data_IF_258727788749
#
_entry.id   IF_258727788749
#
_cell.length_a   1.000
_cell.length_b   1.000
_cell.length_c   1.000
_cell.angle_alpha   90.00
_cell.angle_beta   90.00
_cell.angle_gamma   90.00
#
_symmetry.space_group_name_H-M   'P 1'
#
loop_
_entity.id
_entity.type
_entity.pdbx_description
1 polymer ?
#
# COMPACT_ATOMS: atom_id res chain seq x y z
N UNK A 1 40.50 14.78 33.65
CA UNK A 1 40.03 13.67 33.35
C UNK A 1 38.41 13.79 33.35
N UNK A 2 37.83 15.06 34.71
CA UNK A 2 36.68 15.16 34.90
C UNK A 2 36.38 16.05 33.76
N UNK A 3 36.35 16.21 33.19
CA UNK A 3 35.61 17.97 31.99
C UNK A 3 35.78 16.74 30.86
N UNK A 4 36.83 16.09 30.56
CA UNK A 4 35.97 15.07 29.50
C UNK A 4 34.94 14.01 29.39
N UNK A 5 35.09 13.36 30.50
CA UNK A 5 33.94 12.77 31.24
C UNK A 5 32.71 13.33 30.84
N UNK A 6 32.61 14.42 31.74
CA UNK A 6 31.49 15.65 31.36
C UNK A 6 30.80 16.11 29.89
N UNK A 7 31.83 16.14 29.23
CA UNK A 7 31.61 16.47 27.41
C UNK A 7 31.14 14.88 26.91
N UNK A 8 31.86 14.15 27.50
CA UNK A 8 31.55 12.32 26.78
C UNK A 8 30.03 12.29 27.15
N UNK A 9 29.45 12.95 28.65
CA UNK A 9 27.87 12.58 29.21
C UNK A 9 27.23 13.21 28.35
N UNK A 10 27.51 14.53 28.32
CA UNK A 10 26.44 15.56 27.10
C UNK A 10 26.41 15.38 25.66
N UNK A 11 27.56 14.64 25.66
CA UNK A 11 27.83 14.00 23.91
C UNK A 11 26.48 12.80 23.64
N UNK A 12 26.67 12.32 24.66
CA UNK A 12 25.97 10.69 24.34
C UNK A 12 24.55 11.15 25.08
N UNK A 13 24.19 12.00 25.93
CA UNK A 13 22.39 12.50 25.84
C UNK A 13 22.22 13.81 24.91
N UNK A 14 22.82 14.08 24.16
CA UNK A 14 22.52 14.58 22.70
C UNK A 14 22.30 13.55 21.67
N UNK A 15 23.30 12.74 21.81
CA UNK A 15 22.93 11.37 20.38
C UNK A 15 22.14 11.12 21.10
N UNK A 16 21.11 10.78 22.45
CA UNK A 16 20.24 9.74 22.65
C UNK A 16 18.62 10.63 22.26
N UNK A 17 18.92 11.88 22.54
CA UNK A 17 17.66 12.80 21.93
C UNK A 17 17.94 13.40 20.57
N UNK A 18 18.88 13.13 19.97
CA UNK A 18 18.25 12.69 18.20
C UNK A 18 18.36 11.80 17.88
N UNK A 19 18.56 10.91 18.30
CA UNK A 19 18.14 9.56 17.81
C UNK A 19 16.62 9.18 18.61
N UNK A 20 15.89 9.86 19.28
CA UNK A 20 14.43 9.93 20.04
C UNK A 20 14.03 10.55 18.62
N UNK A 21 14.54 11.66 18.43
CA UNK A 21 13.57 12.39 17.60
C UNK A 21 13.50 12.05 15.78
N UNK A 22 14.85 11.78 15.55
CA UNK A 22 14.81 10.87 14.46
C UNK A 22 13.55 9.47 14.53
N UNK A 23 13.59 8.73 15.10
CA UNK A 23 13.10 7.77 15.52
C UNK A 23 11.56 8.54 15.47
N UNK A 24 11.27 9.24 16.15
CA UNK A 24 9.56 10.28 15.61
C UNK A 24 9.61 10.46 14.51
N UNK A 25 10.57 11.37 13.98
CA UNK A 25 10.11 11.79 12.40
C UNK A 25 9.77 10.78 11.73
N UNK A 26 10.28 9.15 11.73
CA UNK A 26 10.59 8.17 10.72
C UNK A 26 9.04 7.72 11.10
N UNK A 27 8.49 7.86 12.39
CA UNK A 27 7.48 7.02 12.60
C UNK A 27 6.06 7.93 11.79
N UNK A 28 6.08 9.41 11.83
CA UNK A 28 5.39 10.36 11.24
C UNK A 28 5.19 10.12 9.82
N UNK A 29 6.37 9.84 9.19
CA UNK A 29 6.25 9.79 7.64
C UNK A 29 5.49 8.17 7.52
N UNK A 30 6.33 7.33 8.48
CA UNK A 30 5.38 5.89 8.00
C UNK A 30 3.73 5.76 8.15
N UNK A 31 3.43 6.50 9.46
CA UNK A 31 1.61 7.17 9.71
C UNK A 31 0.81 7.46 8.56
N UNK A 32 1.98 8.59 7.95
CA UNK A 32 1.45 9.75 6.62
C UNK A 32 1.15 8.24 4.99
N UNK A 33 2.43 7.47 4.83
CA UNK A 33 2.09 6.36 3.87
C UNK A 33 0.88 5.70 4.08
N UNK A 34 0.98 5.29 5.74
CA UNK A 34 -0.68 4.03 5.88
C UNK A 34 -1.82 4.67 5.28
N UNK A 35 -1.62 6.21 6.29
CA UNK A 35 -2.71 6.75 5.91
C UNK A 35 -3.14 7.24 4.57
N UNK A 36 -2.63 7.58 3.70
CA UNK A 36 -2.59 8.31 1.87
C UNK A 36 -2.69 6.41 1.87
N UNK A 37 -2.80 5.61 1.78
CA UNK A 37 -2.45 4.04 1.08
C UNK A 37 -3.54 3.37 1.56
N UNK A 38 -4.41 3.83 2.92
CA UNK A 38 -5.37 3.17 3.07
C UNK A 38 -6.50 3.83 2.57
N UNK A 39 -6.41 5.16 2.06
CA UNK A 39 -7.66 6.05 2.03
C UNK A 39 -7.95 5.55 0.01
N UNK A 40 -6.58 5.09 -0.43
CA UNK A 40 -6.85 4.38 -1.91
C UNK A 40 -7.36 2.88 -2.05
N UNK A 41 -6.90 2.06 -0.89
CA UNK A 41 -7.14 1.17 -0.90
C UNK A 41 -6.07 0.30 -1.57
N UNK A 42 -4.65 0.83 -1.14
CA UNK A 42 -3.30 0.31 -2.06
C UNK A 42 -2.12 -0.30 -0.78
N UNK A 43 -1.90 -1.70 -1.22
CA UNK A 43 -1.11 -2.05 -0.74
C UNK A 43 0.25 -0.95 0.03
N UNK A 44 0.46 -1.31 0.95
CA UNK A 44 1.91 -0.52 1.48
C UNK A 44 2.75 -1.12 2.48
N UNK A 45 3.61 -0.86 2.51
CA UNK A 45 4.94 -1.40 3.44
C UNK A 45 5.09 -0.31 4.20
N UNK A 46 5.49 0.23 5.41
CA UNK A 46 6.07 1.31 6.02
C UNK A 46 6.72 0.89 7.41
N UNK A 47 6.86 -0.33 7.23
CA UNK A 47 8.36 -0.98 7.69
C UNK A 47 9.55 -1.55 6.91
N UNK A 48 10.64 -2.36 7.77
CA UNK A 48 11.64 -2.45 6.81
C UNK A 48 11.11 -3.74 5.30
N UNK A 49 11.36 -3.20 4.17
CA UNK A 49 11.49 -3.77 3.07
C UNK A 49 12.15 -5.54 3.64
N UNK A 50 11.21 -6.71 3.12
CA UNK A 50 12.26 -8.17 3.43
C UNK A 50 12.58 -8.54 1.55
N UNK A 51 13.94 -8.53 1.75
CA UNK A 51 14.18 -9.27 0.78
C UNK A 51 13.18 -10.59 0.03
N UNK A 52 12.87 -10.38 -1.33
CA UNK A 52 12.09 -11.47 -1.89
C UNK A 52 10.23 -10.98 -1.63
N UNK A 53 10.12 -10.22 -1.26
CA UNK A 53 8.56 -9.42 -1.37
C UNK A 53 7.66 -9.63 -2.67
N UNK A 54 8.92 -8.99 -3.96
CA UNK A 54 8.04 -9.14 -5.48
C UNK A 54 8.56 -10.27 -5.99
N UNK A 55 10.11 -10.65 -5.53
CA UNK A 55 10.57 -12.03 -6.52
C UNK A 55 10.10 -13.34 -6.34
N UNK A 56 10.14 -13.51 -4.74
CA UNK A 56 9.42 -14.70 -4.14
C UNK A 56 7.93 -14.64 -3.91
N UNK A 57 7.43 -13.67 -4.11
CA UNK A 57 5.85 -13.81 -3.70
C UNK A 57 4.64 -14.53 -3.41
N UNK A 58 5.46 -15.50 -4.43
CA UNK A 58 4.97 -17.53 -3.73
C UNK A 58 4.87 -17.36 -1.92
N UNK A 59 6.30 -17.36 -1.65
CA UNK A 59 6.55 -17.62 -0.24
C UNK A 59 5.77 -16.57 0.67
N UNK A 60 5.73 -15.18 0.12
CA UNK A 60 5.13 -13.85 0.70
C UNK A 60 3.67 -14.57 1.07
N UNK A 61 3.14 -14.76 -0.04
CA UNK A 61 1.31 -14.99 -0.08
C UNK A 61 1.28 -16.17 1.07
N UNK A 62 2.22 -17.06 1.31
CA UNK A 62 1.97 -18.35 2.12
C UNK A 62 2.24 -17.54 3.47
N UNK A 63 2.68 -17.15 3.69
CA UNK A 63 3.51 -15.79 5.22
C UNK A 63 1.73 -15.05 5.36
N UNK A 64 1.20 -14.53 3.98
CA UNK A 64 -0.10 -13.78 4.57
C UNK A 64 -1.36 -14.37 4.83
N UNK A 65 -1.14 -15.79 4.40
CA UNK A 65 -1.99 -17.08 4.40
C UNK A 65 -2.12 -17.45 5.99
N UNK A 66 -0.74 -17.42 6.47
CA UNK A 66 -0.76 -17.67 7.65
C UNK A 66 -0.84 -16.57 8.86
N UNK A 67 -0.80 -15.63 8.23
CA UNK A 67 -1.52 -14.65 9.06
C UNK A 67 -2.26 -14.42 9.73
N UNK A 68 -3.79 -14.80 7.90
CA UNK A 68 -5.16 -14.89 8.37
C UNK A 68 -5.22 -16.02 8.92
N UNK A 69 -4.81 -17.25 9.06
CA UNK A 69 -4.78 -18.18 9.67
C UNK A 69 -4.58 -17.72 11.49
N UNK A 70 -4.12 -16.91 11.86
CA UNK A 70 -3.43 -16.93 13.39
C UNK A 70 -4.42 -15.17 13.94
N UNK A 71 -4.94 -14.84 12.89
CA UNK A 71 -6.24 -13.83 12.77
C UNK A 71 -7.39 -14.05 13.37
N UNK A 72 -7.90 -15.16 12.75
CA UNK A 72 -8.88 -15.93 13.38
C UNK A 72 -8.87 -17.20 14.21
N UNK A 73 -7.84 -16.83 15.15
CA UNK A 73 -7.40 -17.68 16.88
C UNK A 73 -7.82 -16.87 17.92
N UNK A 74 -8.78 -17.14 18.31
CA UNK A 74 -8.74 -17.00 19.90
C UNK A 74 -8.21 -16.62 20.76
N UNK A 75 -6.91 -16.15 21.26
CA UNK A 75 -5.77 -15.71 22.27
C UNK A 75 -6.44 -15.83 23.48
N UNK A 76 -7.73 -15.56 23.81
CA UNK A 76 -7.95 -15.18 25.25
C UNK A 76 -8.59 -17.20 25.58
N UNK A 77 -9.19 -17.50 24.26
CA UNK A 77 -10.07 -18.99 24.68
C UNK A 77 -8.95 -19.98 24.84
N UNK A 78 -8.41 -20.21 25.91
CA UNK A 78 -7.62 -21.11 26.07
C UNK A 78 -8.12 -22.80 26.43
N UNK A 79 -9.05 -22.82 26.70
CA UNK A 79 -10.15 -24.17 26.72
C UNK A 79 -10.70 -24.70 25.01
N UNK A 80 -11.15 -23.61 24.80
CA UNK A 80 -11.80 -23.96 22.97
C UNK A 80 -10.93 -24.17 22.11
N UNK A 81 -9.75 -23.62 21.97
CA UNK A 81 -8.65 -23.67 21.29
C UNK A 81 -7.44 -25.43 21.38
N UNK A 82 -7.90 -25.87 22.24
CA UNK A 82 -6.89 -27.30 22.56
C UNK A 82 -5.85 -26.99 23.02
N UNK A 83 -5.20 -25.53 23.09
CA UNK A 83 -3.46 -25.24 22.78
C UNK A 83 -3.15 -24.86 24.10
N UNK A 84 -1.72 -24.92 24.42
CA UNK A 84 -1.61 -24.55 26.02
C UNK A 84 -1.19 -23.02 25.72
N UNK A 85 -1.08 -22.60 27.22
CA UNK A 85 -0.83 -20.44 27.26
C UNK A 85 0.08 -20.41 26.72
N UNK A 86 1.35 -21.16 26.84
CA UNK A 86 2.87 -21.44 25.93
C UNK A 86 2.31 -20.98 24.42
N UNK A 87 1.66 -22.28 23.77
CA UNK A 87 1.59 -22.00 22.32
C UNK A 87 0.82 -20.84 21.97
N UNK A 88 -0.06 -20.64 22.58
CA UNK A 88 -1.03 -19.11 22.23
C UNK A 88 -0.23 -17.88 22.67
N UNK A 89 0.23 -17.48 23.14
CA UNK A 89 1.54 -16.73 23.31
C UNK A 89 2.62 -16.83 22.23
N UNK A 90 2.93 -17.72 21.82
CA UNK A 90 3.85 -17.71 20.80
C UNK A 90 3.04 -17.59 19.60
N UNK A 91 2.13 -17.85 18.83
CA UNK A 91 1.18 -17.80 18.20
C UNK A 91 1.23 -16.00 18.20
N UNK A 92 0.76 -15.09 19.75
CA UNK A 92 0.56 -14.19 19.21
C UNK A 92 1.52 -13.29 18.95
N UNK A 93 2.81 -13.24 19.60
CA UNK A 93 4.06 -12.82 19.07
C UNK A 93 4.16 -13.00 17.53
N UNK A 94 3.93 -14.60 17.03
CA UNK A 94 4.20 -14.61 15.48
C UNK A 94 3.10 -13.34 14.73
N UNK A 95 1.86 -13.83 15.27
CA UNK A 95 0.75 -12.46 14.43
C UNK A 95 1.40 -11.23 14.53
N UNK A 96 1.83 -10.76 15.84
CA UNK A 96 2.05 -9.63 16.26
C UNK A 96 3.41 -8.85 15.04
N UNK A 97 4.58 -9.83 14.93
CA UNK A 97 5.45 -9.52 13.96
C UNK A 97 4.84 -9.81 12.77
N UNK A 98 4.24 -10.70 12.22
CA UNK A 98 3.71 -10.93 10.75
C UNK A 98 2.79 -9.54 10.30
N UNK A 99 1.98 -8.85 11.11
CA UNK A 99 1.00 -8.20 11.21
C UNK A 99 1.54 -6.80 10.83
N UNK A 100 2.78 -6.59 11.63
CA UNK A 100 3.74 -4.81 11.83
C UNK A 100 4.47 -5.15 10.45
N UNK A 101 4.80 -6.52 9.87
CA UNK A 101 5.88 -6.26 8.68
C UNK A 101 4.82 -6.59 7.38
N UNK A 102 4.49 -7.17 7.25
CA UNK A 102 2.99 -7.70 6.30
C UNK A 102 1.82 -7.24 5.94
N UNK A 103 1.34 -6.52 7.68
CA UNK A 103 0.00 -6.46 7.37
C UNK A 103 -0.57 -5.07 6.35
N UNK A 104 0.12 -4.10 6.14
CA UNK A 104 -0.10 -3.34 4.55
C UNK A 104 0.02 -4.35 2.97
N UNK A 105 0.17 -5.27 3.15
CA UNK A 105 -0.09 -6.12 1.83
C UNK A 105 -1.10 -7.16 2.01
N UNK A 106 -1.63 -7.26 3.54
CA UNK A 106 -2.47 -8.36 3.82
C UNK A 106 -3.60 -8.85 2.49
N UNK A 107 -4.26 -7.91 1.68
CA UNK A 107 -4.80 -7.81 0.33
C UNK A 107 -4.31 -8.44 -0.65
N UNK A 108 -3.17 -8.58 -0.98
CA UNK A 108 -2.28 -8.29 -2.27
C UNK A 108 -2.44 -9.79 -2.88
N UNK A 109 -3.08 -10.45 -3.87
CA UNK A 109 -3.39 -11.23 -4.42
C UNK A 109 -2.39 -11.54 -5.56
N UNK A 110 -1.31 -10.51 -6.14
CA UNK A 110 -0.75 -10.72 -6.95
C UNK A 110 0.42 -9.21 -7.19
N UNK A 111 1.30 -9.54 -7.48
CA UNK A 111 2.51 -8.40 -8.32
C UNK A 111 2.11 -7.09 -8.35
N UNK A 112 2.66 -5.92 -7.77
CA UNK A 112 2.02 -4.65 -8.16
C UNK A 112 2.23 -4.39 -9.74
N UNK A 113 0.87 -3.48 -10.60
CA UNK A 113 2.01 -3.09 -11.95
C UNK A 113 2.91 -1.96 -11.96
N UNK A 114 2.76 -1.12 -10.66
CA UNK A 114 3.86 0.08 -10.48
C UNK A 114 4.03 0.06 -8.86
N UNK A 115 5.64 0.64 -8.43
CA UNK A 115 6.00 0.76 -7.22
C UNK A 115 6.15 2.55 -6.69
N UNK A 116 5.60 2.90 -5.98
CA UNK A 116 5.83 4.16 -5.14
C UNK A 116 7.04 3.60 -4.08
N UNK A 117 8.10 4.86 -4.21
CA UNK A 117 9.11 4.22 -3.39
C UNK A 117 9.70 5.77 -2.87
N UNK A 118 9.54 6.12 -1.48
CA UNK A 118 10.00 7.95 -0.64
C UNK A 118 11.69 8.01 -1.13
N UNK A 119 12.73 6.88 -0.59
CA UNK A 119 14.03 6.78 -0.40
C UNK A 119 14.34 5.57 -1.22
N UNK A 120 15.18 5.77 -2.27
CA UNK A 120 15.91 4.97 -3.27
C UNK A 120 17.21 3.92 -2.15
N UNK A 121 17.79 5.12 -1.64
CA UNK A 121 18.87 4.45 -1.22
C UNK A 121 18.89 3.66 -0.06
N UNK A 122 17.73 4.07 0.83
CA UNK A 122 17.07 2.83 2.00
C UNK A 122 16.27 1.63 1.49
N UNK A 123 15.76 1.90 0.39
CA UNK A 123 14.92 0.69 0.11
C UNK A 123 15.33 0.15 -1.28
N UNK A 124 16.84 0.27 -1.57
CA UNK A 124 17.68 -0.53 -2.87
C UNK A 124 17.37 -1.79 -2.98
N UNK A 125 16.80 -2.23 -2.16
CA UNK A 125 16.48 -3.64 -2.30
C UNK A 125 15.04 -4.05 -3.01
N UNK A 126 14.19 -3.28 -2.56
CA UNK A 126 12.84 -3.39 -3.50
C UNK A 126 12.55 -2.44 -4.99
N UNK A 127 13.58 -1.30 -5.02
CA UNK A 127 14.06 -0.62 -6.58
C UNK A 127 14.99 -2.35 -7.22
N UNK A 128 15.35 -2.83 -6.73
CA UNK A 128 16.20 -3.84 -7.42
C UNK A 128 15.21 -5.24 -7.69
N UNK A 129 14.68 -5.48 -6.65
CA UNK A 129 13.81 -6.72 -7.15
C UNK A 129 12.22 -5.71 -8.29
N UNK A 130 12.09 -5.00 -8.56
CA UNK A 130 11.03 -4.16 -9.56
C UNK A 130 11.52 -3.90 -10.73
N UNK A 131 12.77 -3.93 -10.88
CA UNK A 131 14.15 -3.82 -11.30
C UNK A 131 13.80 -5.19 -12.48
N UNK A 132 14.28 -6.17 -11.78
CA UNK A 132 14.31 -7.47 -12.28
C UNK A 132 12.96 -8.00 -12.72
N UNK A 133 11.65 -7.67 -12.34
CA UNK A 133 10.71 -7.52 -12.79
C UNK A 133 10.14 -6.77 -13.62
N UNK A 134 10.65 -6.33 -14.46
CA UNK A 134 10.02 -4.60 -14.96
C UNK A 134 9.01 -4.38 -14.60
N UNK A 135 9.11 -4.03 -13.44
CA UNK A 135 8.05 -3.12 -13.18
C UNK A 135 8.28 -1.86 -12.65
N UNK A 136 7.61 -0.67 -13.47
CA UNK A 136 7.95 0.58 -13.26
C UNK A 136 8.23 1.41 -11.93
N UNK A 137 9.10 2.18 -11.42
CA UNK A 137 9.58 2.02 -10.11
C UNK A 137 9.43 3.88 -10.54
N UNK A 138 8.31 4.24 -9.42
CA UNK A 138 7.90 5.86 -9.39
C UNK A 138 8.74 6.58 -8.30
N UNK A 139 9.58 7.25 -8.02
CA UNK A 139 10.09 7.47 -6.74
C UNK A 139 10.60 8.94 -6.29
N UNK A 140 10.71 9.56 -5.29
CA UNK A 140 11.19 10.60 -4.75
C UNK A 140 12.42 10.49 -4.56
N UNK A 141 13.30 11.34 -5.32
CA UNK A 141 14.52 11.39 -5.23
C UNK A 141 15.30 12.71 -4.85
N UNK A 142 16.46 12.51 -3.70
CA UNK A 142 16.97 13.92 -3.16
C UNK A 142 18.21 13.36 -4.01
N UNK A 143 19.26 14.42 -3.11
CA UNK A 143 20.91 14.55 -3.70
C UNK A 143 21.32 13.74 -3.73
N UNK A 144 21.48 12.64 -2.60
CA UNK A 144 21.93 11.65 -2.38
C UNK A 144 21.67 9.82 -3.45
N UNK A 145 20.47 10.29 -4.05
CA UNK A 145 20.05 9.61 -4.99
C UNK A 145 20.07 9.34 -6.45
N UNK A 146 20.37 8.26 -7.18
CA UNK A 146 20.65 8.20 -8.55
C UNK A 146 19.65 8.31 -9.36
N UNK A 147 19.16 8.66 -10.45
CA UNK A 147 18.17 8.86 -11.42
C UNK A 147 18.32 7.87 -12.30
N UNK A 148 19.17 6.88 -12.56
CA UNK A 148 19.16 6.13 -13.58
C UNK A 148 18.46 4.78 -12.87
N UNK A 149 18.31 4.76 -11.64
CA UNK A 149 17.49 3.51 -11.20
C UNK A 149 16.19 3.33 -10.77
N UNK A 150 15.50 4.48 -11.40
CA UNK A 150 14.24 5.04 -11.37
C UNK A 150 13.20 4.95 -12.75
N UNK A 151 12.51 4.53 -13.18
CA UNK A 151 11.49 4.80 -14.32
C UNK A 151 11.07 6.33 -14.37
N UNK A 152 10.24 6.71 -13.55
CA UNK A 152 10.12 7.98 -12.91
C UNK A 152 10.48 9.10 -11.83
N UNK A 153 11.80 9.34 -12.52
CA UNK A 153 11.80 10.47 -10.57
C UNK A 153 11.29 11.35 -10.66
N UNK A 154 11.06 11.83 -9.55
CA UNK A 154 10.45 13.18 -8.51
C UNK A 154 11.54 13.55 -7.80
N UNK A 155 11.96 14.50 -8.39
CA UNK A 155 12.57 15.47 -7.22
C UNK A 155 12.03 16.06 -6.28
N UNK A 156 12.43 15.66 -5.06
CA UNK A 156 12.17 16.07 -3.43
C UNK A 156 12.64 15.81 -2.72
N UNK A 157 12.43 16.12 -1.02
CA UNK A 157 13.55 15.82 0.11
C UNK A 157 12.55 14.52 0.33
N UNK A 158 13.46 13.89 0.11
CA UNK A 158 12.82 12.27 1.43
C UNK A 158 13.07 12.52 3.09
N UNK A 159 13.79 13.18 3.99
CA UNK A 159 13.73 13.39 5.28
C UNK A 159 12.90 14.22 5.45
N UNK A 160 12.16 15.09 4.74
CA UNK A 160 10.92 15.99 5.44
C UNK A 160 9.60 15.01 5.28
N UNK A 161 9.15 15.55 6.77
CA UNK A 161 8.00 14.60 6.56
C UNK A 161 7.12 15.66 5.65
N UNK A 162 6.89 16.62 5.46
CA UNK A 162 6.33 17.83 4.90
C UNK A 162 6.35 17.57 3.75
N UNK A 163 7.48 17.02 2.86
CA UNK A 163 7.44 16.69 1.72
C UNK A 163 6.84 15.18 1.36
N UNK A 164 7.36 14.34 2.55
CA UNK A 164 6.97 13.24 2.14
C UNK A 164 5.00 13.36 1.98
N UNK A 165 4.66 13.91 3.34
CA UNK A 165 3.47 13.48 3.10
C UNK A 165 2.82 14.43 1.81
N UNK A 166 3.28 15.29 1.46
CA UNK A 166 2.44 16.26 0.33
C UNK A 166 2.45 15.17 -1.10
N UNK A 167 4.16 14.49 -1.31
CA UNK A 167 4.33 14.00 -2.69
C UNK A 167 2.94 12.56 -2.50
N UNK A 168 2.90 11.87 -1.60
CA UNK A 168 2.20 10.71 -1.39
C UNK A 168 0.81 10.71 -1.47
N UNK A 169 0.53 12.19 -1.03
CA UNK A 169 -0.74 12.85 -0.93
C UNK A 169 -1.14 12.97 -2.57
N UNK A 170 -0.58 13.34 -3.52
CA UNK A 170 -0.53 13.65 -4.82
C UNK A 170 -0.77 12.80 -5.70
N UNK A 171 0.31 11.08 -4.99
CA UNK A 171 0.53 10.15 -5.60
C UNK A 171 -0.89 9.78 -5.35
N UNK A 172 -1.45 9.57 -3.95
CA UNK A 172 -2.77 8.77 -3.67
C UNK A 172 -3.66 9.42 -4.73
N UNK A 173 -4.23 10.90 -5.05
CA UNK A 173 -5.08 11.42 -5.46
C UNK A 173 -4.73 11.24 -6.77
N UNK A 174 -3.76 10.95 -7.34
CA UNK A 174 -3.88 10.18 -8.86
C UNK A 174 -4.20 9.13 -8.79
N UNK A 175 -3.34 8.09 -8.55
CA UNK A 175 -4.02 6.69 -8.31
C UNK A 175 -5.86 6.53 -8.13
N UNK A 176 -6.31 7.60 -6.99
CA UNK A 176 -7.46 7.72 -6.81
C UNK A 176 -8.55 8.10 -7.90
N UNK A 177 -7.63 9.00 -8.74
CA UNK A 177 -8.21 9.42 -10.59
C UNK A 177 -8.35 8.37 -11.45
N UNK A 178 -7.16 7.74 -11.14
CA UNK A 178 -6.64 6.84 -12.52
C UNK A 178 -7.51 5.12 -12.13
N UNK A 179 -8.22 5.30 -10.30
CA UNK A 179 -9.15 3.58 -10.18
C UNK A 179 -10.79 4.54 -10.66
N UNK A 180 -11.01 5.30 -10.58
CA UNK A 180 -12.47 6.14 -11.03
C UNK A 180 -12.48 5.98 -12.50
N UNK A 181 -11.54 6.12 -13.32
CA UNK A 181 -11.08 6.25 -14.53
C UNK A 181 -11.52 4.62 -15.22
N UNK A 182 -10.99 4.15 -14.69
CA UNK A 182 -10.63 2.73 -14.84
C UNK A 182 -12.51 2.07 -14.74
N UNK A 183 -12.39 2.22 -13.04
CA UNK A 183 -13.99 1.63 -13.34
C UNK A 183 -14.92 2.35 -14.23
N UNK A 184 -15.13 3.64 -14.58
CA UNK A 184 -16.20 4.36 -15.52
C UNK A 184 -16.10 3.43 -16.70
N UNK A 185 -14.65 3.67 -17.28
CA UNK A 185 -14.45 2.83 -18.72
C UNK A 185 -15.28 1.75 -18.93
N UNK A 186 -14.82 0.63 -17.31
CA UNK A 186 -15.47 -0.64 -17.61
C UNK A 186 -16.58 -0.77 -17.55
N UNK A 187 -17.43 0.24 -17.02
CA UNK A 187 -19.13 0.45 -16.45
C UNK A 187 -19.42 0.91 -18.03
N UNK A 188 -18.31 1.75 -18.95
CA UNK A 188 -19.15 1.50 -20.16
C UNK A 188 -18.92 0.71 -21.18
N UNK A 189 -17.50 0.29 -21.27
CA UNK A 189 -17.62 -1.02 -21.93
C UNK A 189 -18.76 -2.47 -21.98
N UNK A 190 -18.81 -2.41 -20.35
CA UNK A 190 -19.76 -3.42 -19.71
C UNK A 190 -21.53 -2.93 -20.07
N UNK A 191 -21.98 -1.22 -20.82
CA UNK A 191 -22.57 -1.24 -21.19
C UNK A 191 -22.79 -0.80 -23.02
N UNK A 192 -22.02 -2.32 -23.11
CA UNK A 192 -22.41 -2.77 -24.71
C UNK A 192 -23.49 -3.34 -24.44
N UNK A 193 -24.69 -2.93 -25.29
CA UNK A 193 -26.14 -3.02 -25.51
C UNK A 193 -25.78 -4.60 -25.50
N UNK A 194 -26.41 -5.49 -24.91
CA UNK A 194 -27.04 -6.96 -25.21
C UNK A 194 -27.72 -6.27 -26.77
N UNK A 195 -27.47 -6.59 -27.96
CA UNK A 195 -28.15 -6.34 -28.82
C UNK A 195 -30.27 -7.08 -28.35
N UNK A 196 -30.91 -5.83 -27.94
CA UNK A 196 -31.61 -6.07 -27.74
C UNK A 196 -32.98 -7.28 -28.50
N UNK A 197 -33.44 -7.86 -27.79
CA UNK A 197 -34.20 -9.15 -28.61
C UNK A 197 -35.33 -8.68 -29.00
N UNK A 198 -35.45 -9.62 -30.64
CA UNK A 198 -36.40 -9.24 -31.66
C UNK A 198 -37.56 -8.33 -31.00
N UNK A 199 -38.01 -9.10 -30.06
CA UNK A 199 -39.60 -8.78 -29.25
C UNK A 199 -39.47 -7.78 -28.83
N UNK A 200 -38.57 -7.34 -28.45
CA UNK A 200 -38.44 -6.20 -27.00
C UNK A 200 -38.05 -4.87 -28.11
N UNK A 201 -37.26 -4.99 -29.53
CA UNK A 201 -37.65 -3.70 -30.76
C UNK A 201 -39.07 -3.33 -31.23
N UNK A 202 -39.86 -5.04 -31.18
CA UNK A 202 -40.99 -4.73 -31.64
C UNK A 202 -42.24 -4.36 -31.07
N UNK A 203 -42.06 -3.97 -29.54
CA UNK A 203 -42.38 -4.00 -28.79
C UNK A 203 -42.08 -2.03 -28.10
N UNK A 204 -40.79 -2.16 -28.28
CA UNK A 204 -40.58 -0.41 -28.36
C UNK A 204 -41.32 0.46 -29.70
N UNK A 205 -41.21 -0.32 -30.74
CA UNK A 205 -41.64 0.35 -31.96
C UNK A 205 -43.61 0.44 -31.95
N UNK A 206 -43.73 -0.59 -31.62
CA UNK A 206 -45.61 -0.53 -30.98
C UNK A 206 -45.99 0.87 -30.28
N UNK A 207 -44.79 0.73 -29.38
CA UNK A 207 -45.40 2.28 -28.26
C UNK A 207 -45.26 3.34 -28.85
N UNK A 208 -44.37 3.27 -29.69
CA UNK A 208 -44.19 4.72 -30.75
C UNK A 208 -45.20 5.35 -32.10
N UNK A 209 -46.18 3.85 -32.12
CA UNK A 209 -47.25 4.10 -33.12
C UNK A 209 -48.52 4.85 -32.33
N UNK A 210 -48.74 4.54 -31.20
CA UNK A 210 -49.83 4.90 -29.93
C UNK A 210 -49.99 6.63 -29.60
N UNK A 211 -48.54 7.04 -29.60
CA UNK A 211 -48.53 7.98 -29.27
C UNK A 211 -48.80 9.58 -30.02
N UNK A 212 -48.47 8.73 -31.55
CA UNK A 212 -48.76 9.75 -33.12
C UNK A 212 -50.31 9.88 -33.58
N UNK A 213 -51.25 8.78 -32.94
CA UNK A 213 -53.04 8.96 -32.84
C UNK A 213 -53.40 9.48 -31.71
N UNK A 214 -52.92 9.82 -30.58
CA UNK A 214 -53.35 10.26 -29.46
C UNK A 214 -52.97 11.97 -29.54
N UNK A 215 -51.87 12.63 -30.50
CA UNK A 215 -52.13 13.74 -30.53
C UNK A 215 -52.57 14.52 -31.81
N UNK A 216 -53.85 14.04 -32.37
CA UNK A 216 -53.93 14.51 -33.90
C UNK A 216 -55.66 14.21 -33.83
N UNK A 217 -56.15 14.51 -32.38
CA UNK A 217 -57.70 14.69 -32.13
C UNK A 217 -58.02 15.77 -31.26
#
# INVERSE_FOLDING_TARGET
LASKEGELWTAKEQLTQLKTKTFELEKQAQDSIQSYAERCNMPYINERWLGGMLTNFNTVHKRLQRLKELEEIDFDDVAGSGKTKKELLMMRREKDKLERTLGGIRDMAKIPSAIWVVDTKKEHIAVGEARKLGIPVIAVLDTNCDPDEVDFPIPGNDDAIRSVALLTRVMADAVAEGLMARSGAAAAEGATEEPLAEWERELLAGQGAVDEVSAAE
#
